data_IF_132165708748
#
_entry.id   IF_132165708748
#
_cell.length_a   1.000
_cell.length_b   1.000
_cell.length_c   1.000
_cell.angle_alpha   90.00
_cell.angle_beta   90.00
_cell.angle_gamma   90.00
#
_symmetry.space_group_name_H-M   'P 1'
#
loop_
_entity.id
_entity.type
_entity.pdbx_description
1 polymer ?
#
# COMPACT_ATOMS: atom_id res chain seq x y z
N UNK A 1 22.21 -63.05 0.30
CA UNK A 1 23.22 -61.48 1.20
C UNK A 1 22.71 -60.78 1.92
N UNK A 2 22.18 -60.32 3.10
CA UNK A 2 22.04 -59.44 3.19
C UNK A 2 23.06 -58.19 3.61
N UNK A 3 22.72 -57.16 3.08
CA UNK A 3 23.57 -55.40 3.03
C UNK A 3 23.21 -55.00 4.15
N UNK A 4 23.85 -54.73 5.20
CA UNK A 4 24.19 -54.67 6.14
C UNK A 4 23.81 -52.70 5.95
N UNK A 5 23.04 -52.73 7.17
CA UNK A 5 22.73 -51.31 7.76
C UNK A 5 23.57 -50.30 8.50
N UNK A 6 25.00 -50.83 8.07
CA UNK A 6 26.04 -50.18 8.67
C UNK A 6 26.00 -48.19 8.60
N UNK A 7 25.82 -47.91 7.19
CA UNK A 7 25.73 -46.80 6.80
C UNK A 7 25.09 -45.74 7.96
N UNK A 8 24.03 -45.82 8.56
CA UNK A 8 23.30 -45.01 9.31
C UNK A 8 23.94 -45.06 10.63
N UNK A 9 24.43 -45.56 10.89
CA UNK A 9 25.08 -45.69 12.60
C UNK A 9 26.41 -45.00 12.30
N UNK A 10 27.13 -45.37 11.75
CA UNK A 10 28.63 -44.24 11.00
C UNK A 10 28.20 -43.02 10.94
N UNK A 11 27.19 -42.89 10.28
CA UNK A 11 26.60 -41.35 9.98
C UNK A 11 26.39 -40.71 11.15
N UNK A 12 25.43 -41.18 12.49
CA UNK A 12 25.18 -41.03 13.39
C UNK A 12 26.44 -40.54 14.35
N UNK A 13 27.77 -41.21 14.51
CA UNK A 13 28.93 -41.32 15.25
C UNK A 13 29.63 -40.26 14.66
N UNK A 14 29.24 -40.18 13.02
CA UNK A 14 30.67 -39.24 12.48
C UNK A 14 29.86 -37.87 13.18
N UNK A 15 28.33 -37.39 13.40
CA UNK A 15 27.90 -35.81 13.19
C UNK A 15 28.23 -36.04 14.95
N UNK A 16 28.21 -37.22 15.61
CA UNK A 16 28.30 -37.20 17.03
C UNK A 16 29.79 -36.82 17.03
N UNK A 17 30.37 -37.28 16.68
CA UNK A 17 32.06 -36.40 17.02
C UNK A 17 32.18 -35.29 16.46
N UNK A 18 31.90 -34.75 15.04
CA UNK A 18 31.94 -33.28 14.76
C UNK A 18 31.15 -32.22 15.93
N UNK A 19 30.31 -33.08 16.44
CA UNK A 19 29.28 -32.46 17.47
C UNK A 19 30.07 -32.03 18.95
N UNK A 20 31.05 -33.23 19.12
CA UNK A 20 31.80 -33.35 20.22
C UNK A 20 32.94 -32.47 20.33
N UNK A 21 33.49 -32.72 19.21
CA UNK A 21 35.15 -31.74 18.46
C UNK A 21 34.51 -30.66 18.27
N UNK A 22 33.66 -29.79 18.13
CA UNK A 22 32.95 -28.53 17.91
C UNK A 22 32.92 -27.93 19.25
N UNK A 23 32.28 -28.47 20.20
CA UNK A 23 31.68 -27.89 21.96
C UNK A 23 33.22 -27.76 22.27
N UNK A 24 34.26 -28.06 22.44
CA UNK A 24 35.82 -27.92 23.55
C UNK A 24 36.40 -27.24 21.99
N UNK A 25 35.84 -26.73 21.22
CA UNK A 25 36.84 -25.45 20.04
C UNK A 25 37.07 -24.31 20.73
N UNK A 26 38.35 -23.78 21.54
CA UNK A 26 38.47 -22.53 22.38
C UNK A 26 37.85 -21.39 21.64
N UNK A 27 38.22 -21.55 20.19
CA UNK A 27 37.63 -20.63 19.08
C UNK A 27 36.46 -20.12 19.30
N UNK A 28 35.49 -21.01 19.32
CA UNK A 28 33.89 -21.16 19.30
C UNK A 28 33.45 -20.50 20.89
N UNK A 29 34.23 -20.15 21.48
CA UNK A 29 34.07 -19.55 22.93
C UNK A 29 34.54 -18.04 22.75
N UNK A 30 34.99 -17.61 21.66
CA UNK A 30 35.50 -16.37 21.42
C UNK A 30 34.70 -15.14 20.07
N UNK A 31 33.56 -16.39 19.82
CA UNK A 31 32.94 -15.90 18.56
C UNK A 31 31.91 -14.90 19.46
N UNK A 32 32.27 -13.44 19.35
CA UNK A 32 31.46 -12.70 19.36
C UNK A 32 30.18 -12.42 18.61
N UNK A 33 29.21 -12.89 19.16
CA UNK A 33 28.41 -12.36 17.89
C UNK A 33 27.32 -10.61 17.76
N UNK A 34 28.39 -10.02 16.98
CA UNK A 34 28.57 -8.72 17.30
C UNK A 34 26.91 -8.32 17.06
N UNK A 35 26.48 -7.02 17.68
CA UNK A 35 25.27 -6.63 17.44
C UNK A 35 25.02 -5.84 15.89
N UNK A 36 24.15 -5.75 15.29
CA UNK A 36 23.50 -4.92 14.11
C UNK A 36 24.43 -3.69 14.35
N UNK A 37 25.31 -3.88 13.39
CA UNK A 37 26.60 -2.04 13.34
C UNK A 37 25.83 -1.27 11.83
N UNK A 38 25.57 -2.33 10.78
CA UNK A 38 24.69 -1.41 10.05
C UNK A 38 23.49 -1.78 9.24
N UNK A 39 22.68 -0.45 9.30
CA UNK A 39 20.85 -0.88 8.63
C UNK A 39 21.15 0.23 7.47
N UNK A 40 21.05 -0.65 6.45
CA UNK A 40 20.53 0.03 4.93
C UNK A 40 19.16 -0.04 4.47
N UNK A 41 18.84 1.33 4.21
CA UNK A 41 17.25 1.26 3.98
C UNK A 41 17.10 2.04 2.89
N UNK A 42 16.50 1.76 1.34
CA UNK A 42 16.42 2.16 0.34
C UNK A 42 14.48 1.89 -0.47
N UNK A 43 14.24 2.87 -1.23
CA UNK A 43 12.82 2.71 -1.59
C UNK A 43 12.46 3.97 -1.59
N UNK A 44 12.87 5.31 -0.96
CA UNK A 44 12.21 6.50 -0.23
C UNK A 44 13.10 7.61 -0.92
N UNK A 45 12.95 8.79 -0.32
CA UNK A 45 14.03 9.67 -1.03
C UNK A 45 14.83 9.85 -0.03
N UNK A 46 15.86 10.35 0.07
CA UNK A 46 17.47 9.87 0.51
C UNK A 46 16.79 10.53 2.06
N UNK A 47 16.31 11.79 2.28
CA UNK A 47 15.66 12.44 3.80
C UNK A 47 15.07 11.61 4.54
N UNK A 48 14.05 10.71 3.80
CA UNK A 48 13.17 9.93 4.20
C UNK A 48 13.85 8.32 5.02
N UNK A 49 14.75 7.98 4.10
CA UNK A 49 15.49 6.66 4.11
C UNK A 49 16.53 7.19 5.11
N UNK A 50 17.50 7.71 5.13
CA UNK A 50 18.08 8.74 6.48
C UNK A 50 17.39 8.43 7.94
N UNK A 51 16.34 9.25 7.82
CA UNK A 51 14.74 9.17 9.38
C UNK A 51 14.66 8.04 9.61
N UNK A 52 14.31 6.91 9.04
CA UNK A 52 13.83 5.95 9.24
C UNK A 52 15.28 5.09 9.52
N UNK A 53 16.40 4.84 8.92
CA UNK A 53 17.86 4.36 9.65
C UNK A 53 17.64 4.72 11.10
N UNK A 54 17.50 6.25 10.87
CA UNK A 54 17.60 6.56 12.69
C UNK A 54 16.79 6.00 13.38
N UNK A 55 15.62 6.00 13.22
CA UNK A 55 14.84 5.23 14.18
C UNK A 55 14.76 3.92 14.10
N UNK A 56 15.22 3.09 13.52
CA UNK A 56 15.62 1.83 13.03
C UNK A 56 17.03 1.65 14.12
N UNK A 57 17.39 2.35 14.06
CA UNK A 57 19.51 2.30 14.96
C UNK A 57 19.04 2.46 16.15
N UNK A 58 17.73 3.08 16.46
CA UNK A 58 17.37 3.61 18.22
C UNK A 58 16.93 2.04 18.79
N UNK A 59 16.13 1.44 18.08
CA UNK A 59 15.17 0.43 18.52
C UNK A 59 16.49 -0.44 19.24
N UNK A 60 17.79 -0.70 19.16
CA UNK A 60 18.83 -1.40 20.08
C UNK A 60 18.43 -2.90 19.83
N UNK A 61 18.14 -3.01 18.48
CA UNK A 61 17.73 -4.17 17.80
C UNK A 61 18.66 -5.86 17.86
N UNK A 62 19.56 -5.37 18.84
CA UNK A 62 20.54 -6.52 19.46
C UNK A 62 21.38 -6.77 18.72
N UNK A 63 21.63 -8.53 17.77
CA UNK A 63 22.19 -9.28 17.17
C UNK A 63 21.60 -9.65 16.13
N UNK A 64 21.97 -10.08 14.95
CA UNK A 64 21.14 -10.38 13.34
C UNK A 64 20.56 -11.54 13.64
N UNK A 65 21.41 -12.03 14.38
CA UNK A 65 20.27 -14.27 14.76
C UNK A 65 19.35 -13.98 15.69
N UNK A 66 19.37 -13.00 16.13
CA UNK A 66 17.77 -13.30 17.74
C UNK A 66 17.30 -11.35 17.15
N UNK A 67 17.01 -11.36 15.94
CA UNK A 67 16.56 -9.68 15.28
C UNK A 67 15.11 -10.24 15.95
N UNK A 68 14.69 -8.93 16.63
CA UNK A 68 13.23 -8.68 17.06
C UNK A 68 12.65 -8.29 16.19
N UNK A 69 12.06 -8.83 14.84
CA UNK A 69 11.11 -8.56 13.97
C UNK A 69 9.74 -7.66 14.32
N UNK A 70 9.26 -7.69 15.05
CA UNK A 70 8.06 -7.12 15.73
C UNK A 70 8.33 -5.81 16.09
N UNK A 71 9.48 -4.93 16.41
CA UNK A 71 9.91 -3.86 16.75
C UNK A 71 10.32 -3.17 15.29
N UNK A 72 10.58 -3.81 14.55
CA UNK A 72 11.12 -3.47 12.89
C UNK A 72 10.23 -3.19 12.33
N UNK A 73 8.65 -3.76 12.27
CA UNK A 73 7.74 -3.74 11.81
C UNK A 73 6.65 -2.69 12.29
N UNK A 74 6.51 -2.39 13.81
CA UNK A 74 6.15 -1.35 14.59
C UNK A 74 6.27 -0.06 14.19
N UNK A 75 8.06 -0.19 13.82
CA UNK A 75 8.37 1.40 13.49
C UNK A 75 7.99 1.71 11.96
N UNK A 76 8.17 0.51 10.70
CA UNK A 76 8.01 0.59 9.35
C UNK A 76 6.19 0.83 9.48
N UNK A 77 5.64 0.04 10.00
CA UNK A 77 3.68 0.19 9.69
C UNK A 77 3.56 1.55 10.32
N UNK A 78 4.14 2.04 11.22
CA UNK A 78 3.59 3.28 11.76
C UNK A 78 3.96 4.66 11.08
N UNK A 79 4.49 4.55 9.80
CA UNK A 79 5.07 5.55 8.77
C UNK A 79 3.77 5.44 7.56
N UNK A 80 3.44 6.49 7.46
CA UNK A 80 2.06 6.52 6.20
C UNK A 80 2.68 6.44 4.85
N UNK A 81 3.85 6.66 4.60
CA UNK A 81 4.64 6.40 3.39
C UNK A 81 4.98 5.26 2.55
N UNK A 82 5.05 4.24 3.20
CA UNK A 82 5.50 2.70 3.10
C UNK A 82 3.70 2.01 2.63
N UNK A 83 4.28 1.36 1.71
CA UNK A 83 3.35 0.52 0.68
C UNK A 83 3.37 -0.74 1.49
N UNK A 84 4.72 -0.87 1.39
CA UNK A 84 5.52 -2.45 1.66
C UNK A 84 6.68 -2.84 1.71
N UNK A 85 7.48 -3.48 2.52
CA UNK A 85 8.77 -3.83 2.96
C UNK A 85 9.20 -5.07 2.70
N UNK A 86 10.53 -5.23 2.37
CA UNK A 86 11.08 -6.42 2.80
C UNK A 86 12.20 -6.13 3.87
N UNK A 87 12.77 -6.89 4.84
CA UNK A 87 14.17 -7.48 5.49
C UNK A 87 14.65 -8.45 4.71
N UNK A 88 16.07 -8.08 4.77
CA UNK A 88 16.99 -8.87 4.68
C UNK A 88 17.79 -9.18 5.26
N UNK A 89 18.64 -10.20 6.00
CA UNK A 89 19.92 -10.10 6.66
C UNK A 89 21.20 -10.49 6.14
N UNK A 90 22.15 -9.65 6.24
CA UNK A 90 23.21 -9.59 5.76
C UNK A 90 24.25 -10.21 6.91
N UNK A 91 24.49 -11.28 6.70
CA UNK A 91 25.44 -11.78 7.82
C UNK A 91 27.08 -10.68 7.53
N UNK A 92 28.20 -10.32 8.65
CA UNK A 92 27.74 -11.00 10.39
C UNK A 92 26.39 -10.20 10.84
N UNK A 93 26.48 -8.75 10.38
CA UNK A 93 25.57 -7.33 11.52
C UNK A 93 25.50 -6.50 10.17
N UNK A 94 24.79 -6.35 9.37
CA UNK A 94 24.39 -5.81 8.01
C UNK A 94 22.59 -6.47 8.06
N UNK A 95 21.81 -4.90 8.06
CA UNK A 95 20.36 -5.06 7.72
C UNK A 95 20.20 -4.56 6.80
N UNK A 96 19.52 -4.65 5.49
CA UNK A 96 18.98 -4.69 4.78
C UNK A 96 17.44 -4.06 4.59
N UNK A 97 17.03 -2.95 4.56
CA UNK A 97 15.19 -2.48 4.67
C UNK A 97 14.85 -1.99 2.74
N UNK A 98 14.05 -2.85 2.05
CA UNK A 98 13.83 -2.42 1.40
C UNK A 98 12.23 -1.38 1.32
N UNK A 99 12.15 -0.65 0.78
CA UNK A 99 11.06 -0.47 0.85
C UNK A 99 10.03 0.45 -0.59
N UNK A 100 8.54 -0.59 -0.57
CA UNK A 100 8.04 0.53 -1.66
C UNK A 100 6.82 1.57 -1.61
N UNK A 101 7.20 2.41 -1.77
CA UNK A 101 6.80 3.76 -1.67
C UNK A 101 5.26 3.57 -1.99
N UNK A 102 4.24 3.82 -1.08
CA UNK A 102 2.80 4.10 -0.87
C UNK A 102 2.52 5.32 -2.35
N UNK A 103 1.41 5.27 -2.79
CA UNK A 103 1.04 5.93 -4.11
C UNK A 103 -0.16 6.51 -3.31
N UNK A 104 -0.39 8.03 -3.74
CA UNK A 104 -1.04 8.82 -3.28
C UNK A 104 -2.50 8.53 -4.19
N UNK A 105 -3.96 8.58 -4.10
CA UNK A 105 -4.63 8.50 -4.24
C UNK A 105 -5.84 9.46 -4.85
N UNK A 106 -6.02 10.11 -3.68
CA UNK A 106 -6.83 11.40 -3.24
C UNK A 106 -6.68 11.93 -2.23
N UNK A 107 -7.36 13.19 -1.77
CA UNK A 107 -7.53 14.24 -1.07
C UNK A 107 -8.57 14.09 -0.67
N UNK A 108 -8.31 14.62 1.29
CA UNK A 108 -9.86 14.47 1.82
C UNK A 108 -9.47 15.37 3.18
N UNK A 109 -10.80 16.05 3.40
CA UNK A 109 -10.79 16.94 4.26
C UNK A 109 -11.49 16.27 5.36
N UNK A 110 -10.54 16.53 6.69
CA UNK A 110 -10.97 15.78 8.23
C UNK A 110 -10.99 16.62 8.92
N UNK A 111 -11.87 17.18 9.63
CA UNK A 111 -12.15 18.15 10.78
C UNK A 111 -11.04 19.41 10.49
N UNK A 112 -11.40 20.01 9.05
CA UNK A 112 -10.91 21.22 8.34
C UNK A 112 -9.37 21.30 8.03
N UNK A 113 -8.63 19.97 8.21
CA UNK A 113 -7.86 19.63 7.87
C UNK A 113 -7.75 18.31 6.64
N UNK A 114 -7.14 18.98 5.71
CA UNK A 114 -6.39 18.13 4.27
C UNK A 114 -5.78 17.21 4.47
N UNK A 115 -6.27 16.19 4.03
CA UNK A 115 -5.34 14.49 4.19
C UNK A 115 -4.63 14.17 2.56
N UNK A 116 -3.95 13.62 2.75
CA UNK A 116 -4.16 12.38 1.49
C UNK A 116 -3.64 11.00 1.96
N UNK A 117 -4.72 10.28 0.83
CA UNK A 117 -5.32 8.52 1.13
C UNK A 117 -4.18 8.03 0.58
N UNK A 118 -3.39 7.13 0.96
CA UNK A 118 -2.59 6.32 0.24
C UNK A 118 -3.09 4.98 -0.19
N UNK A 119 -2.56 4.23 -1.15
CA UNK A 119 -2.65 3.05 -1.23
C UNK A 119 -3.03 1.90 -0.53
N UNK A 120 -2.14 2.08 0.43
CA UNK A 120 -1.87 1.17 1.88
C UNK A 120 -2.85 1.47 3.00
N UNK A 121 -4.13 2.43 2.56
CA UNK A 121 -5.31 2.80 3.30
C UNK A 121 -4.46 3.63 4.46
N UNK A 122 -3.63 4.63 4.56
CA UNK A 122 -3.09 5.29 5.94
C UNK A 122 -3.23 7.02 4.91
N UNK A 123 -3.48 7.47 6.38
CA UNK A 123 -4.15 9.20 6.08
C UNK A 123 -2.40 9.87 6.12
N UNK A 124 -2.22 10.92 5.04
CA UNK A 124 -0.86 11.64 5.13
C UNK A 124 -1.32 12.91 5.30
N UNK A 125 -0.69 13.54 6.21
CA UNK A 125 -0.65 15.04 5.90
C UNK A 125 -0.06 15.70 4.49
N UNK A 126 -1.11 16.45 4.07
CA UNK A 126 -0.80 17.43 2.59
C UNK A 126 -0.16 18.05 2.53
N UNK A 127 0.93 18.65 3.32
CA UNK A 127 2.13 19.39 2.70
C UNK A 127 2.51 18.46 1.76
N UNK A 128 2.78 17.64 0.82
CA UNK A 128 3.10 16.82 -0.41
C UNK A 128 2.11 17.90 -1.61
N UNK A 129 3.16 18.26 -2.57
CA UNK A 129 2.50 19.25 -3.14
C UNK A 129 2.06 18.56 -4.55
N UNK A 130 1.05 16.94 -4.62
CA UNK A 130 0.41 16.44 -5.27
C UNK A 130 -0.72 17.09 -6.06
N UNK A 131 -0.53 17.75 -6.78
CA UNK A 131 -1.80 18.99 -7.70
C UNK A 131 -3.04 18.63 -8.08
N UNK A 132 -2.62 16.56 -8.67
CA UNK A 132 -3.53 16.52 -9.55
C UNK A 132 -4.33 15.40 -8.68
N UNK A 133 -4.48 15.04 -7.74
CA UNK A 133 -5.60 14.32 -7.05
C UNK A 133 -6.89 14.63 -6.64
N UNK A 134 -7.71 13.71 -7.43
CA UNK A 134 -8.92 13.53 -7.01
C UNK A 134 -9.29 14.26 -5.55
N UNK A 135 -10.34 15.54 -5.12
CA UNK A 135 -10.79 15.61 -3.85
C UNK A 135 -11.86 15.06 -3.44
N UNK A 136 -12.03 14.12 -2.73
CA UNK A 136 -13.49 13.59 -1.81
C UNK A 136 -14.30 14.64 -1.27
N UNK A 137 -15.46 14.73 -1.29
CA UNK A 137 -16.58 15.58 -0.22
C UNK A 137 -17.40 14.18 0.52
N UNK A 138 -17.06 14.77 1.05
CA UNK A 138 -18.39 13.78 2.23
C UNK A 138 -16.88 13.19 3.17
N UNK A 139 -17.84 12.46 4.00
CA UNK A 139 -16.51 11.51 4.92
C UNK A 139 -17.07 9.81 5.09
N UNK A 140 -16.49 8.94 4.09
CA UNK A 140 -16.08 7.79 3.61
C UNK A 140 -15.00 7.36 4.57
N UNK A 141 -15.53 5.93 5.26
CA UNK A 141 -14.04 5.44 5.71
C UNK A 141 -13.48 5.04 4.27
N UNK A 142 -12.48 5.31 4.83
CA UNK A 142 -11.04 4.53 3.78
C UNK A 142 -10.98 3.30 3.27
N UNK A 143 -11.70 2.23 3.94
CA UNK A 143 -11.79 1.21 3.35
C UNK A 143 -13.13 1.07 2.10
N UNK A 144 -14.35 1.69 2.63
CA UNK A 144 -15.01 2.23 1.13
C UNK A 144 -14.68 3.00 0.01
N UNK A 145 -14.14 3.89 0.33
CA UNK A 145 -13.10 4.60 -0.93
C UNK A 145 -11.88 3.54 -1.62
N UNK A 146 -10.98 3.36 -0.90
CA UNK A 146 -10.33 1.93 -1.80
C UNK A 146 -11.26 0.86 -2.62
N UNK A 147 -12.15 0.31 -1.92
CA UNK A 147 -13.29 -0.41 -2.76
C UNK A 147 -14.33 -0.11 -3.55
N UNK A 148 -14.17 1.37 -3.56
CA UNK A 148 -15.10 2.61 -5.05
C UNK A 148 -13.32 2.95 -6.14
N UNK A 149 -12.40 2.73 -5.49
CA UNK A 149 -10.93 2.88 -6.33
C UNK A 149 -10.78 2.14 -6.99
N UNK A 150 -11.25 0.09 -6.68
CA UNK A 150 -10.84 -0.55 -7.35
C UNK A 150 -12.00 -0.59 -8.48
N UNK A 151 -13.19 -0.27 -8.07
CA UNK A 151 -14.39 -0.44 -9.78
C UNK A 151 -13.55 0.77 -10.31
N UNK A 152 -13.23 1.76 -10.19
CA UNK A 152 -12.74 2.83 -11.09
C UNK A 152 -11.95 2.04 -12.21
N UNK A 153 -11.11 0.83 -11.26
CA UNK A 153 -9.47 0.60 -11.68
C UNK A 153 -10.42 -0.34 -12.78
N UNK A 154 -11.40 -0.83 -12.51
CA UNK A 154 -11.96 -2.11 -13.35
C UNK A 154 -12.99 -1.88 -14.23
N UNK A 155 -12.82 -0.07 -14.58
CA UNK A 155 -13.28 0.12 -15.61
C UNK A 155 -12.48 0.88 -16.72
N UNK A 156 -13.25 1.11 -18.22
CA UNK A 156 -12.71 1.80 -18.69
C UNK A 156 -12.35 3.29 -18.69
N UNK A 157 -12.87 4.26 -17.55
CA UNK A 157 -12.66 5.14 -16.72
C UNK A 157 -11.06 5.43 -16.21
N UNK A 158 -10.41 6.46 -17.58
CA UNK A 158 -8.90 7.07 -16.57
C UNK A 158 -9.48 7.51 -15.28
N UNK A 159 -8.35 6.86 -14.46
CA UNK A 159 -8.24 8.43 -13.26
C UNK A 159 -8.21 9.49 -13.37
N UNK A 160 -7.00 9.87 -14.30
CA UNK A 160 -6.57 11.64 -14.00
C UNK A 160 -7.58 12.06 -14.68
N UNK A 161 -8.61 11.52 -15.39
CA UNK A 161 -9.88 12.72 -16.12
C UNK A 161 -10.92 12.76 -14.26
N UNK A 162 -11.27 12.61 -13.32
CA UNK A 162 -11.37 12.78 -12.36
C UNK A 162 -10.89 13.49 -11.42
N UNK A 163 -11.62 14.94 -11.21
CA UNK A 163 -11.55 16.22 -10.73
C UNK A 163 -12.13 15.93 -9.22
N UNK A 164 -13.66 15.64 -9.01
CA UNK A 164 -13.55 15.23 -7.60
C UNK A 164 -14.66 14.14 -7.28
N UNK A 165 -14.77 13.52 -5.88
CA UNK A 165 -15.64 12.69 -6.04
C UNK A 165 -16.35 12.72 -5.04
N UNK A 166 -17.71 12.42 -4.90
CA UNK A 166 -18.87 12.66 -3.53
C UNK A 166 -19.22 11.38 -3.62
N UNK A 167 -18.87 11.95 -1.74
CA UNK A 167 -19.67 10.27 -1.02
C UNK A 167 -21.04 10.91 -0.44
N UNK A 168 -21.77 9.97 -0.61
CA UNK A 168 -23.69 10.19 0.36
C UNK A 168 -23.63 9.57 1.25
N UNK A 169 -23.90 10.02 2.75
CA UNK A 169 -24.70 9.04 3.40
C UNK A 169 -25.12 7.64 2.99
N UNK A 170 -26.02 7.53 2.00
CA UNK A 170 -26.78 6.31 1.63
C UNK A 170 -25.44 5.18 0.65
N UNK A 171 -24.19 5.50 1.41
CA UNK A 171 -23.39 5.24 0.84
C UNK A 171 -22.59 5.20 -0.97
N UNK A 172 -23.79 5.92 -1.26
CA UNK A 172 -23.37 5.89 -2.95
C UNK A 172 -22.36 7.06 -3.26
N UNK A 173 -21.72 6.85 -4.64
CA UNK A 173 -20.41 7.57 -5.00
C UNK A 173 -21.37 8.42 -6.15
N UNK A 174 -20.88 9.81 -6.35
CA UNK A 174 -20.88 10.41 -7.57
C UNK A 174 -19.26 10.80 -8.03
N UNK A 175 -19.39 11.08 -9.12
CA UNK A 175 -17.95 11.62 -9.86
C UNK A 175 -17.96 12.80 -10.93
N UNK A 176 -17.34 13.88 -10.17
CA UNK A 176 -17.17 14.80 -11.42
C UNK A 176 -15.68 14.46 -12.23
N UNK A 177 -15.98 14.47 -13.30
CA UNK A 177 -14.73 14.66 -14.53
C UNK A 177 -14.15 15.94 -14.78
N UNK A 178 -12.85 16.10 -15.02
CA UNK A 178 -12.31 17.36 -15.82
C UNK A 178 -13.12 18.26 -16.32
N UNK A 179 -13.72 17.78 -17.40
CA UNK A 179 -14.72 18.51 -18.10
C UNK A 179 -15.84 18.70 -17.60
N UNK A 180 -16.28 19.00 -16.37
CA UNK A 180 -17.15 19.20 -15.40
C UNK A 180 -18.38 18.38 -15.43
N UNK A 181 -18.37 17.50 -16.24
CA UNK A 181 -19.60 16.17 -16.32
C UNK A 181 -19.30 15.75 -14.92
N UNK A 182 -20.91 15.55 -14.32
CA UNK A 182 -21.27 15.04 -12.97
C UNK A 182 -21.65 13.17 -13.62
N UNK A 183 -21.19 12.28 -13.24
CA UNK A 183 -21.81 10.59 -12.98
C UNK A 183 -21.97 10.68 -11.59
N UNK A 184 -23.99 9.92 -11.79
CA UNK A 184 -24.46 10.14 -10.73
C UNK A 184 -24.82 8.38 -10.57
N UNK A 185 -24.05 7.71 -9.61
CA UNK A 185 -23.78 6.58 -9.53
C UNK A 185 -25.04 5.89 -8.82
N UNK A 186 -25.41 4.59 -9.36
CA UNK A 186 -26.34 3.37 -8.24
C UNK A 186 -25.51 3.25 -6.98
N UNK A 187 -26.19 3.26 -5.94
CA UNK A 187 -25.77 2.74 -4.50
C UNK A 187 -25.24 1.06 -4.79
N UNK A 188 -26.95 0.35 -5.07
CA UNK A 188 -26.62 -0.98 -5.18
C UNK A 188 -25.88 -1.82 -6.01
N UNK A 189 -25.79 -1.10 -7.31
CA UNK A 189 -24.91 -1.38 -8.22
C UNK A 189 -24.06 -0.51 -9.10
N UNK A 190 -22.92 -0.13 -8.36
CA UNK A 190 -22.06 0.62 -8.64
C UNK A 190 -21.47 0.46 -10.03
N UNK A 191 -20.99 -0.27 -9.73
CA UNK A 191 -20.07 -0.74 -11.28
C UNK A 191 -20.63 -1.01 -12.23
N UNK A 192 -21.91 -1.90 -12.68
CA UNK A 192 -22.33 -1.64 -13.77
C UNK A 192 -23.24 0.12 -14.23
N UNK A 193 -23.64 0.73 -13.28
CA UNK A 193 -23.84 2.37 -13.05
C UNK A 193 -23.05 3.05 -13.62
N UNK A 194 -22.02 2.63 -13.46
CA UNK A 194 -20.65 3.52 -13.87
C UNK A 194 -20.52 2.89 -15.23
N UNK A 195 -20.11 1.59 -15.74
CA UNK A 195 -19.84 1.06 -17.14
C UNK A 195 -21.13 1.76 -17.76
N UNK A 196 -22.41 1.77 -17.72
CA UNK A 196 -23.22 2.27 -18.33
C UNK A 196 -22.54 3.35 -18.80
N UNK A 197 -22.95 4.50 -17.76
CA UNK A 197 -22.24 5.93 -17.69
C UNK A 197 -21.04 6.07 -18.78
N UNK A 198 -20.46 5.58 -18.53
CA UNK A 198 -18.86 5.53 -19.49
C UNK A 198 -19.48 5.13 -20.87
N UNK A 199 -20.14 3.93 -20.87
CA UNK A 199 -20.31 3.46 -22.30
C UNK A 199 -21.47 4.73 -22.77
N UNK A 200 -21.94 5.19 -22.29
CA UNK A 200 -23.30 6.37 -22.83
C UNK A 200 -22.58 7.68 -23.29
N UNK A 201 -21.39 8.59 -22.44
CA UNK A 201 -20.71 9.45 -22.55
C UNK A 201 -19.54 9.20 -23.70
N UNK A 202 -19.01 8.00 -24.14
CA UNK A 202 -17.99 7.50 -25.13
C UNK A 202 -19.19 7.83 -26.67
N UNK A 203 -19.94 6.79 -26.28
CA UNK A 203 -21.24 6.89 -27.52
C UNK A 203 -21.55 8.14 -28.05
N UNK A 204 -22.34 9.06 -26.94
CA UNK A 204 -22.69 10.31 -27.53
C UNK A 204 -22.80 11.45 -27.82
N UNK A 205 -23.04 11.69 -29.58
CA UNK A 205 -23.51 12.22 -29.97
C UNK A 205 -24.40 13.82 -29.21
N UNK A 206 -24.46 13.91 -27.88
CA UNK A 206 -24.78 14.94 -27.14
C UNK A 206 -24.18 16.12 -27.01
N UNK A 207 -24.09 17.74 -27.43
CA UNK A 207 -23.72 18.44 -26.47
C UNK A 207 -24.20 18.95 -25.40
N UNK A 208 -23.16 19.70 -24.87
CA UNK A 208 -23.38 20.20 -23.14
C UNK A 208 -23.96 19.43 -22.12
N UNK A 209 -23.58 18.39 -22.54
CA UNK A 209 -23.91 17.40 -21.30
C UNK A 209 -23.32 17.73 -20.03
N UNK A 210 -24.19 18.02 -19.00
CA UNK A 210 -23.86 18.51 -17.35
C UNK A 210 -23.80 17.06 -16.77
N UNK A 211 -24.84 16.43 -16.19
CA UNK A 211 -25.30 15.43 -15.68
C UNK A 211 -25.79 14.07 -16.36
N UNK A 212 -24.87 12.78 -16.19
CA UNK A 212 -25.25 11.48 -16.45
C UNK A 212 -25.64 10.57 -15.20
N UNK A 213 -26.82 10.29 -15.18
CA UNK A 213 -27.56 10.02 -13.89
C UNK A 213 -27.86 8.45 -14.60
N UNK A 214 -26.91 7.54 -13.84
CA UNK A 214 -27.33 6.35 -14.24
C UNK A 214 -27.83 5.40 -12.87
N UNK A 215 -28.32 6.16 -11.99
CA UNK A 215 -28.79 5.22 -10.52
C UNK A 215 -30.04 4.26 -11.01
N UNK A 216 -30.77 4.74 -11.84
CA UNK A 216 -31.73 3.92 -11.92
C UNK A 216 -31.46 2.75 -13.35
N UNK A 217 -31.01 1.59 -12.96
CA UNK A 217 -31.52 0.03 -13.62
C UNK A 217 -31.42 0.48 -15.11
N UNK A 218 -30.94 -0.13 -16.41
CA UNK A 218 -31.23 0.15 -17.92
C UNK A 218 -31.80 1.32 -17.99
N UNK A 219 -31.22 2.39 -17.50
CA UNK A 219 -32.01 3.67 -17.81
C UNK A 219 -30.66 5.08 -17.73
N UNK A 220 -30.27 5.84 -18.24
CA UNK A 220 -29.21 7.07 -18.05
C UNK A 220 -30.41 8.52 -18.20
N UNK A 221 -30.41 9.27 -17.26
CA UNK A 221 -30.79 10.56 -17.41
C UNK A 221 -29.91 11.65 -17.52
N UNK A 222 -30.32 12.29 -18.65
CA UNK A 222 -29.23 13.65 -19.09
C UNK A 222 -29.66 14.47 -19.13
N UNK A 223 -28.85 15.55 -18.17
CA UNK A 223 -28.97 16.74 -17.87
C UNK A 223 -27.99 17.80 -18.59
N UNK A 224 -28.89 18.84 -19.64
CA UNK A 224 -27.81 19.41 -20.29
C UNK A 224 -27.78 20.94 -19.68
N UNK A 225 -26.65 21.29 -20.17
CA UNK A 225 -26.96 22.96 -19.69
C UNK A 225 -27.08 23.85 -20.48
N UNK A 226 -28.29 24.42 -20.11
CA UNK A 226 -29.45 25.63 -20.59
C UNK A 226 -28.57 26.49 -21.08
N UNK A 227 -27.50 26.91 -20.84
CA UNK A 227 -26.72 28.47 -20.67
C UNK A 227 -26.08 28.34 -22.45
N UNK A 228 -26.94 28.93 -23.15
CA UNK A 228 -26.93 29.40 -24.61
C UNK A 228 -26.71 31.04 -24.60
#
# INVERSE_FOLDING_TARGET
MMRQRKSKKILIYFFLFLFFGSINNINFNNIKIDKIVSIQVSGLEDKYNRFLIQQLNNLNLGNIFFLDESKISETIDSNTFIESYSVFKSYPSTLYVNINKTIFLAKINKKGKIFLIGSNGKLSDSNLSDKDLPFIFGNPEIKNFLEFKRIIDDSTLSYNQIKSLYFFQSTRWDIELENNIILKLSENDTKNSLNDAILFLNNSSFKNIKIIDARIKDKIIIVNDQRT
#
